data_IF_510310117379
#
_entry.id   IF_510310117379
#
_cell.length_a   1.000
_cell.length_b   1.000
_cell.length_c   1.000
_cell.angle_alpha   90.00
_cell.angle_beta   90.00
_cell.angle_gamma   90.00
#
_symmetry.space_group_name_H-M   'P 1'
#
loop_
_entity.id
_entity.type
_entity.pdbx_description
1 polymer ?
#
# COMPACT_ATOMS: atom_id res chain seq x y z
N UNK A 1 -0.55 3.84 5.93
CA UNK A 1 -1.39 4.85 4.55
C UNK A 1 -2.66 4.85 4.77
N UNK A 2 -3.25 3.43 5.35
CA UNK A 2 -4.96 3.42 5.18
C UNK A 2 -5.24 4.36 5.80
N UNK A 3 -5.33 4.63 6.88
CA UNK A 3 -5.80 5.85 7.65
C UNK A 3 -5.83 7.43 7.09
N UNK A 4 -4.50 7.64 6.60
CA UNK A 4 -4.42 8.94 5.92
C UNK A 4 -5.42 9.02 4.77
N UNK A 5 -5.39 7.85 3.80
CA UNK A 5 -6.08 7.65 2.56
C UNK A 5 -7.78 7.72 2.87
N UNK A 6 -8.08 6.48 3.69
CA UNK A 6 -9.78 6.85 3.79
C UNK A 6 -10.04 8.09 4.37
N UNK A 7 -9.10 8.63 5.86
CA UNK A 7 -9.82 9.78 6.55
C UNK A 7 -9.67 10.94 5.29
N UNK A 8 -8.60 10.68 4.33
CA UNK A 8 -8.72 12.05 3.13
C UNK A 8 -8.42 13.22 3.93
N UNK A 9 -7.62 13.50 4.83
CA UNK A 9 -6.93 14.57 5.65
C UNK A 9 -5.78 15.60 4.88
N UNK A 10 -5.30 15.07 4.04
CA UNK A 10 -4.50 15.72 2.90
C UNK A 10 -4.43 15.29 1.65
N UNK A 11 -5.75 14.66 1.11
CA UNK A 11 -5.71 14.31 -0.35
C UNK A 11 -4.83 13.21 -0.50
N UNK A 12 -5.08 12.47 -1.71
CA UNK A 12 -4.25 10.95 -2.25
C UNK A 12 -2.57 11.69 -3.01
N UNK A 13 -1.85 11.25 -2.79
CA UNK A 13 -0.36 11.21 -3.05
C UNK A 13 -0.39 10.40 -4.32
N UNK A 14 -1.09 9.80 -5.32
CA UNK A 14 -1.01 9.22 -6.53
C UNK A 14 0.12 8.36 -6.66
N UNK A 15 1.61 8.99 -6.28
CA UNK A 15 2.92 8.61 -6.73
C UNK A 15 3.06 7.49 -5.37
N UNK A 16 2.76 8.36 -4.42
CA UNK A 16 2.80 7.44 -3.27
C UNK A 16 2.13 6.31 -3.13
N UNK A 17 0.85 6.28 -3.80
CA UNK A 17 0.00 4.93 -3.92
C UNK A 17 0.74 4.20 -4.76
N UNK A 18 1.26 4.51 -6.10
CA UNK A 18 1.78 3.90 -7.19
C UNK A 18 2.56 2.95 -6.68
N UNK A 19 3.62 3.45 -6.20
CA UNK A 19 5.34 2.78 -5.58
C UNK A 19 5.10 2.15 -3.82
N UNK A 20 3.47 2.14 -3.41
CA UNK A 20 3.36 1.22 -2.64
C UNK A 20 2.85 0.12 -3.13
N UNK A 21 1.94 0.17 -4.16
CA UNK A 21 1.22 -0.33 -5.21
C UNK A 21 2.20 -1.68 -5.90
N UNK A 22 3.62 -1.08 -6.39
CA UNK A 22 4.52 -1.44 -7.10
C UNK A 22 5.64 -2.29 -6.46
N UNK A 23 5.83 -1.86 -5.42
CA UNK A 23 6.71 -2.88 -4.84
C UNK A 23 6.78 -2.70 -3.55
N UNK A 24 5.96 -2.35 -2.41
CA UNK A 24 5.40 -3.09 -0.96
C UNK A 24 4.46 -4.18 -1.15
N UNK A 25 3.74 -4.13 -2.05
CA UNK A 25 2.30 -5.29 -1.80
C UNK A 25 2.99 -5.86 -2.73
N UNK A 26 3.57 -6.17 -3.48
CA UNK A 26 4.29 -7.87 -4.42
C UNK A 26 5.25 -8.79 -2.72
N UNK A 27 5.90 -8.00 -2.41
CA UNK A 27 6.87 -8.09 -1.31
C UNK A 27 5.96 -9.00 -0.41
N UNK A 28 4.73 -8.59 0.46
CA UNK A 28 3.75 -8.40 1.22
C UNK A 28 2.98 -9.89 0.90
N UNK A 29 2.45 -9.50 -0.95
CA UNK A 29 1.74 -10.87 -1.00
C UNK A 29 2.52 -12.32 -0.79
N UNK A 30 4.21 -12.17 -1.08
CA UNK A 30 5.26 -13.34 -1.21
C UNK A 30 5.22 -13.75 0.24
N UNK A 31 5.13 -12.92 1.50
CA UNK A 31 5.46 -13.28 2.64
C UNK A 31 3.79 -14.10 3.10
N UNK A 32 2.65 -13.39 2.44
CA UNK A 32 1.68 -13.96 3.47
C UNK A 32 1.29 -15.42 2.44
N UNK A 33 1.82 -15.67 1.23
CA UNK A 33 2.03 -16.71 0.84
C UNK A 33 3.09 -17.98 1.10
N UNK A 34 3.54 -17.55 1.80
CA UNK A 34 4.51 -18.49 2.29
C UNK A 34 3.61 -19.19 4.13
N UNK A 35 3.04 -18.39 4.17
CA UNK A 35 2.41 -18.63 5.70
C UNK A 35 1.38 -19.39 5.71
N UNK A 36 0.45 -19.28 4.23
CA UNK A 36 -0.74 -20.84 4.01
C UNK A 36 -0.63 -21.83 3.44
#
# INVERSE_FOLDING_TARGET
>A
MRDLLIHQYFGVDARKVWKVAREDLPQLKAIVQELL
#
